data_IF_227532687942
#
_entry.id   IF_227532687942
#
_cell.length_a   1.000
_cell.length_b   1.000
_cell.length_c   1.000
_cell.angle_alpha   90.00
_cell.angle_beta   90.00
_cell.angle_gamma   90.00
#
_symmetry.space_group_name_H-M   'P 1'
#
loop_
_entity.id
_entity.type
_entity.pdbx_description
1 polymer ?
#
# COMPACT_ATOMS: atom_id res chain seq x y z
N UNK A 1 26.82 14.30 -22.45
CA UNK A 1 26.50 15.23 -21.88
C UNK A 1 24.64 14.84 -21.65
N UNK A 2 24.21 14.72 -20.20
CA UNK A 2 24.46 14.55 -19.13
C UNK A 2 24.00 13.79 -18.71
N UNK A 3 24.08 13.00 -17.29
CA UNK A 3 23.32 11.99 -16.55
C UNK A 3 22.03 13.49 -16.37
N UNK A 4 20.75 12.92 -16.49
CA UNK A 4 19.45 12.90 -16.09
C UNK A 4 18.90 11.81 -14.75
N UNK A 5 19.34 12.62 -14.21
CA UNK A 5 18.80 12.25 -12.61
C UNK A 5 17.21 11.75 -12.74
N UNK A 6 17.38 10.33 -12.88
CA UNK A 6 15.79 10.16 -12.55
C UNK A 6 15.13 10.52 -11.35
N UNK A 7 14.28 11.21 -12.18
CA UNK A 7 13.62 12.05 -11.13
C UNK A 7 13.07 11.69 -9.46
N UNK A 8 14.44 12.56 -8.62
CA UNK A 8 14.11 11.81 -6.87
C UNK A 8 12.67 11.55 -6.78
N UNK A 9 12.03 12.52 -7.60
CA UNK A 9 10.62 12.43 -7.14
C UNK A 9 9.32 11.48 -7.51
N UNK A 10 10.10 10.81 -8.91
CA UNK A 10 9.87 9.36 -9.24
C UNK A 10 9.78 8.51 -8.67
N UNK A 11 10.76 8.68 -8.14
CA UNK A 11 11.31 7.32 -6.66
C UNK A 11 10.94 7.23 -5.62
N UNK A 12 10.51 8.59 -5.06
CA UNK A 12 10.10 8.91 -3.66
C UNK A 12 8.45 8.72 -3.59
N UNK A 13 8.17 9.03 -5.20
CA UNK A 13 6.21 8.51 -5.15
C UNK A 13 6.20 7.07 -5.08
N UNK A 14 7.11 6.21 -5.69
CA UNK A 14 6.89 5.02 -5.31
C UNK A 14 7.34 4.14 -4.24
N UNK A 15 8.40 4.84 -3.66
CA UNK A 15 8.64 4.32 -2.21
C UNK A 15 8.03 4.51 -1.13
N UNK A 16 6.88 6.11 -0.83
CA UNK A 16 6.00 6.32 -0.35
C UNK A 16 4.20 5.18 -0.43
N UNK A 17 4.32 4.87 -1.93
CA UNK A 17 3.31 4.18 -1.95
C UNK A 17 2.86 2.66 -1.57
N UNK A 18 4.38 2.31 -1.90
CA UNK A 18 4.96 1.01 -1.40
C UNK A 18 4.96 0.77 -0.16
N UNK A 19 5.68 2.18 0.93
CA UNK A 19 5.22 2.03 2.46
C UNK A 19 4.10 1.78 2.87
N UNK A 20 3.76 2.73 2.69
CA UNK A 20 1.93 2.89 2.81
C UNK A 20 1.16 1.59 2.41
N UNK A 21 1.52 0.76 1.62
CA UNK A 21 1.11 -0.48 1.08
C UNK A 21 1.31 -1.77 2.33
N UNK A 22 2.77 -1.70 2.19
CA UNK A 22 3.01 -2.75 3.38
C UNK A 22 2.94 -1.84 4.51
N UNK A 23 2.62 -1.31 4.96
CA UNK A 23 2.25 -1.14 6.64
C UNK A 23 1.06 -1.39 6.48
N UNK A 24 0.10 -1.20 5.31
CA UNK A 24 -1.39 -1.87 5.68
C UNK A 24 -1.24 -2.97 5.94
N UNK A 25 -0.70 -3.67 5.34
CA UNK A 25 -0.29 -5.41 4.77
C UNK A 25 0.08 -5.90 6.54
N UNK A 26 0.98 -5.43 7.10
CA UNK A 26 1.55 -5.98 8.12
C UNK A 26 0.70 -5.38 9.85
N UNK A 27 0.40 -4.20 9.16
CA UNK A 27 -0.90 -4.08 10.60
C UNK A 27 -2.18 -4.72 10.42
N UNK A 28 -2.62 -5.36 8.97
CA UNK A 28 -3.58 -5.95 9.16
C UNK A 28 -3.03 -7.47 9.01
N UNK A 29 -1.39 -8.18 9.49
CA UNK A 29 -1.68 -9.09 9.07
C UNK A 29 -1.20 -9.55 11.05
N UNK A 30 -0.46 -8.51 11.77
CA UNK A 30 0.43 -8.68 12.46
C UNK A 30 -0.18 -7.90 13.79
N UNK A 31 -0.53 -6.75 13.47
CA UNK A 31 -1.30 -5.25 14.66
C UNK A 31 -2.82 -5.41 14.76
N UNK A 32 -3.36 -5.89 14.07
CA UNK A 32 -4.87 -5.74 14.57
C UNK A 32 -5.49 -7.22 14.58
N UNK A 33 -4.70 -8.34 14.31
CA UNK A 33 -5.37 -9.68 15.02
C UNK A 33 -4.76 -9.76 16.34
N UNK A 34 -3.58 -8.79 17.01
CA UNK A 34 -3.26 -8.73 18.20
C UNK A 34 -4.19 -8.13 19.42
N UNK A 35 -4.95 -7.32 18.84
CA UNK A 35 -6.64 -6.66 19.45
C UNK A 35 -7.55 -7.17 19.35
N UNK A 36 -8.13 -7.65 18.06
CA UNK A 36 -9.18 -8.67 17.75
C UNK A 36 -8.90 -10.02 17.07
N UNK A 37 -8.46 -10.65 17.90
CA UNK A 37 -8.28 -12.64 17.11
C UNK A 37 -9.49 -12.50 16.09
N UNK A 38 -10.26 -12.09 16.29
CA UNK A 38 -11.50 -12.32 15.12
C UNK A 38 -11.67 -11.37 13.87
N UNK A 39 -9.93 -10.67 13.75
CA UNK A 39 -9.50 -10.55 12.27
C UNK A 39 -9.90 -10.64 11.30
N UNK A 40 -10.02 -10.54 9.94
CA UNK A 40 -10.74 -8.75 9.87
C UNK A 40 -12.64 -9.80 9.83
N UNK A 41 -12.89 -10.32 10.42
CA UNK A 41 -14.44 -11.50 10.85
C UNK A 41 -14.74 -11.03 9.75
N UNK A 42 -16.52 -11.46 9.90
CA UNK A 42 -17.19 -11.44 9.09
C UNK A 42 -18.27 -10.24 8.76
N UNK A 43 -18.11 -9.24 9.94
CA UNK A 43 -18.26 -7.89 9.42
C UNK A 43 -17.20 -6.99 9.54
N UNK A 44 -16.24 -6.99 9.09
CA UNK A 44 -15.28 -6.60 8.24
C UNK A 44 -14.28 -7.09 7.37
N UNK A 45 -14.43 -7.78 6.49
CA UNK A 45 -14.28 -8.43 5.48
C UNK A 45 -14.26 -7.65 4.68
N UNK A 46 -15.35 -7.20 4.28
CA UNK A 46 -15.89 -6.41 3.16
C UNK A 46 -15.09 -5.20 2.90
N UNK A 47 -14.97 -4.77 4.26
CA UNK A 47 -14.14 -3.48 4.62
C UNK A 47 -12.42 -3.70 4.20
N UNK A 48 -12.48 -4.45 4.33
CA UNK A 48 -10.65 -5.13 4.47
C UNK A 48 -10.67 -5.53 3.06
N UNK A 49 -11.79 -6.11 2.09
CA UNK A 49 -11.36 -6.73 0.87
C UNK A 49 -11.49 -4.94 -0.04
N UNK A 50 -12.42 -4.12 -0.09
CA UNK A 50 -12.47 -2.92 -0.50
C UNK A 50 -11.24 -2.19 -0.15
N UNK A 51 -10.41 -1.90 0.86
CA UNK A 51 -9.41 -1.09 1.49
C UNK A 51 -8.22 -1.69 0.42
N UNK A 52 -8.23 -3.19 0.27
CA UNK A 52 -7.18 -4.16 -0.33
C UNK A 52 -7.02 -3.33 -1.51
N UNK A 53 -8.06 -3.60 -2.06
CA UNK A 53 -8.60 -3.12 -3.81
C UNK A 53 -7.91 -1.87 -4.33
N UNK A 54 -8.53 -1.19 -3.21
CA UNK A 54 -7.99 0.60 -3.40
C UNK A 54 -6.59 0.62 -3.50
N UNK A 55 -6.06 0.63 -2.53
CA UNK A 55 -4.35 0.13 -2.38
C UNK A 55 -3.67 -0.69 -3.48
N UNK A 56 -4.34 -1.42 -3.66
CA UNK A 56 -3.20 -2.44 -4.74
C UNK A 56 -3.93 -1.31 -6.61
N UNK A 57 -5.16 -0.59 -6.63
CA UNK A 57 -5.30 0.36 -7.47
C UNK A 57 -4.44 1.46 -7.44
N UNK A 58 -4.20 1.60 -6.14
CA UNK A 58 -3.14 2.91 -6.01
C UNK A 58 -1.70 2.70 -6.48
N UNK A 59 -1.20 1.35 -5.93
CA UNK A 59 0.13 1.05 -6.62
C UNK A 59 -0.23 0.76 -7.95
N UNK A 60 -1.12 0.32 -8.86
CA UNK A 60 -1.05 0.54 -10.12
C UNK A 60 -0.66 1.69 -10.76
N UNK A 61 -1.66 2.90 -10.31
CA UNK A 61 -1.90 4.15 -10.54
C UNK A 61 -0.23 4.72 -10.11
N UNK A 62 0.10 4.46 -9.16
CA UNK A 62 1.86 4.69 -8.87
C UNK A 62 2.55 4.56 -10.04
N UNK A 63 2.66 3.25 -10.05
CA UNK A 63 3.78 2.62 -11.07
C UNK A 63 3.60 3.45 -12.59
N UNK A 64 2.16 3.78 -12.54
CA UNK A 64 2.18 4.25 -14.35
C UNK A 64 2.65 5.51 -14.29
N UNK A 65 2.70 6.69 -12.97
CA UNK A 65 2.89 7.41 -13.24
C UNK A 65 4.73 8.02 -12.60
N UNK A 66 5.06 6.49 -11.89
CA UNK A 66 6.54 7.51 -11.39
C UNK A 66 6.99 5.92 -11.45
N UNK A 67 6.50 4.74 -12.25
CA UNK A 67 7.67 3.82 -13.23
C UNK A 67 8.28 4.47 -14.20
#
# INVERSE_FOLDING_TARGET
MLGAELSTGHEIGLIVVAGVFIAFALASSFLVPRYKPDFPGPAGLSVFAIASIVLFGLMIVAVNFFG
#
